data_IF_921664836750
#
_entry.id   IF_921664836750
#
_cell.length_a   1.000
_cell.length_b   1.000
_cell.length_c   1.000
_cell.angle_alpha   90.00
_cell.angle_beta   90.00
_cell.angle_gamma   90.00
#
_symmetry.space_group_name_H-M   'P 1'
#
loop_
_entity.id
_entity.type
_entity.pdbx_description
1 polymer ?
#
# COMPACT_ATOMS: atom_id res chain seq x y z
N UNK A 1 0.90 17.55 0.40
CA UNK A 1 2.76 18.03 -0.54
C UNK A 1 3.19 15.94 -0.46
N UNK A 2 3.95 15.86 -0.80
CA UNK A 2 5.12 14.17 -0.17
C UNK A 2 6.71 14.62 -0.21
N UNK A 3 7.05 14.13 -0.03
CA UNK A 3 8.75 14.18 0.18
C UNK A 3 8.83 12.62 0.99
N UNK A 4 10.23 12.17 0.34
CA UNK A 4 11.04 10.89 1.45
C UNK A 4 12.45 11.82 1.87
N UNK A 5 12.47 12.97 2.18
CA UNK A 5 13.22 13.59 2.89
C UNK A 5 12.74 15.02 3.94
N UNK A 6 12.57 14.37 5.04
CA UNK A 6 12.02 15.19 6.38
C UNK A 6 12.72 16.24 6.46
N UNK A 7 13.75 16.42 5.82
CA UNK A 7 14.79 18.08 6.25
C UNK A 7 13.65 18.82 5.48
N UNK A 8 13.59 18.65 4.26
CA UNK A 8 12.74 19.69 3.28
C UNK A 8 11.02 19.75 3.68
N UNK A 9 10.45 19.65 4.70
CA UNK A 9 9.40 19.99 5.16
C UNK A 9 9.58 21.33 6.48
N UNK A 10 9.43 22.29 6.89
CA UNK A 10 9.27 23.41 7.10
C UNK A 10 7.85 23.15 8.16
N UNK A 11 8.40 22.19 9.48
CA UNK A 11 7.47 21.43 10.44
C UNK A 11 6.36 22.62 11.04
N UNK A 12 6.63 23.64 11.10
CA UNK A 12 6.18 24.86 11.67
C UNK A 12 5.24 25.02 10.51
N UNK A 13 5.24 24.99 9.51
CA UNK A 13 4.61 25.52 8.09
C UNK A 13 3.28 24.53 7.97
N UNK A 14 3.70 23.17 8.31
CA UNK A 14 2.60 22.22 8.19
C UNK A 14 1.81 21.93 9.37
N UNK A 15 2.10 22.61 10.36
CA UNK A 15 0.75 23.04 11.31
C UNK A 15 -0.84 23.28 10.76
N UNK A 16 -0.57 23.63 9.83
CA UNK A 16 -1.88 24.67 8.83
C UNK A 16 -2.22 23.31 8.17
N UNK A 17 -1.77 22.23 7.85
CA UNK A 17 -1.85 21.07 6.92
C UNK A 17 -3.15 20.14 7.61
N UNK A 18 -4.03 20.38 7.35
CA UNK A 18 -5.10 19.43 8.10
C UNK A 18 -5.25 18.00 8.06
N UNK A 19 -4.46 17.65 6.97
CA UNK A 19 -3.72 15.76 7.27
C UNK A 19 -2.33 15.67 6.91
N UNK A 20 -1.64 14.95 7.93
CA UNK A 20 -0.80 14.15 7.79
C UNK A 20 -0.65 12.65 7.89
N UNK A 21 0.06 11.95 6.89
CA UNK A 21 0.38 10.66 6.59
C UNK A 21 1.97 10.67 6.58
N UNK A 22 2.19 9.89 8.26
CA UNK A 22 3.20 9.62 7.92
C UNK A 22 3.68 7.81 8.21
N UNK A 23 4.78 7.58 7.50
CA UNK A 23 5.24 6.44 7.44
C UNK A 23 6.37 5.99 8.21
N UNK A 24 7.21 4.73 8.21
CA UNK A 24 8.85 4.28 8.80
C UNK A 24 9.27 5.21 8.72
N UNK A 25 9.61 5.93 9.63
CA UNK A 25 11.04 6.87 10.08
C UNK A 25 12.25 6.21 10.21
N UNK A 26 13.26 6.03 9.51
CA UNK A 26 14.35 5.45 9.70
C UNK A 26 15.52 5.76 10.63
N UNK A 27 15.68 7.21 10.44
CA UNK A 27 16.63 7.88 11.22
C UNK A 27 15.96 8.78 12.81
N UNK A 28 17.04 8.47 13.80
CA UNK A 28 15.99 9.24 15.07
C UNK A 28 16.31 10.85 14.60
N UNK A 29 16.65 11.27 13.89
CA UNK A 29 16.72 12.72 13.40
C UNK A 29 15.08 13.33 13.14
N UNK A 30 14.76 12.15 11.90
CA UNK A 30 13.19 12.17 11.15
C UNK A 30 12.31 11.99 12.60
N UNK A 31 12.41 10.87 13.23
CA UNK A 31 11.39 10.92 14.31
C UNK A 31 11.60 12.44 14.52
N UNK A 32 12.66 12.64 15.91
CA UNK A 32 12.26 13.92 16.59
C UNK A 32 11.95 15.23 15.88
N UNK A 33 11.83 15.29 14.70
CA UNK A 33 11.05 16.42 13.72
C UNK A 33 9.83 16.21 13.73
N UNK A 34 9.37 15.20 13.36
CA UNK A 34 8.10 14.72 13.30
C UNK A 34 7.73 15.07 14.17
N UNK A 35 8.14 14.38 15.18
CA UNK A 35 7.63 14.97 16.56
C UNK A 35 7.35 16.21 17.36
N UNK A 36 8.13 16.74 16.78
CA UNK A 36 8.31 18.40 17.13
C UNK A 36 7.13 18.89 16.30
N UNK A 37 7.16 18.33 14.69
CA UNK A 37 5.81 19.42 14.29
C UNK A 37 4.47 18.68 14.86
N UNK A 38 4.40 17.43 15.40
CA UNK A 38 2.86 17.22 15.67
C UNK A 38 2.99 17.76 17.24
N UNK A 39 3.58 17.35 18.12
CA UNK A 39 3.65 18.80 19.20
C UNK A 39 3.57 19.65 19.08
N UNK A 40 3.77 20.62 17.94
CA UNK A 40 3.74 22.17 17.44
C UNK A 40 2.51 22.43 16.79
N UNK A 41 1.77 21.44 16.39
CA UNK A 41 0.60 20.95 15.62
C UNK A 41 -0.74 20.86 16.65
N UNK A 42 -0.38 20.19 17.94
CA UNK A 42 -1.59 19.69 18.69
C UNK A 42 -1.33 21.41 19.64
N UNK A 43 -2.79 22.15 18.95
CA UNK A 43 -2.86 23.16 19.68
C UNK A 43 -3.96 23.11 21.13
N UNK A 44 -4.09 22.71 21.78
CA UNK A 44 -5.11 22.51 23.31
C UNK A 44 -5.08 21.23 24.17
N UNK A 45 -5.71 21.50 24.81
CA UNK A 45 -5.88 20.20 26.02
C UNK A 45 -5.51 18.69 25.69
N UNK A 46 -5.42 18.35 24.66
CA UNK A 46 -4.96 17.18 24.00
C UNK A 46 -3.57 17.13 23.73
N UNK A 47 -2.60 17.72 24.70
CA UNK A 47 -1.04 17.61 24.13
C UNK A 47 -0.97 15.95 24.09
N UNK A 48 -0.21 15.56 22.78
CA UNK A 48 0.22 14.38 22.97
C UNK A 48 1.43 14.22 23.73
N UNK A 49 1.43 12.50 24.32
CA UNK A 49 2.81 12.11 25.30
C UNK A 49 3.60 11.63 24.30
N UNK A 50 4.69 12.62 24.12
CA UNK A 50 6.01 12.31 23.29
C UNK A 50 6.43 10.89 23.19
N UNK A 51 6.56 10.30 24.37
CA UNK A 51 6.58 8.78 24.36
C UNK A 51 5.76 7.86 24.24
N UNK A 52 4.62 7.99 24.08
CA UNK A 52 3.14 7.42 23.33
C UNK A 52 3.56 7.39 22.08
N UNK A 53 3.75 8.28 21.16
CA UNK A 53 3.96 8.80 19.65
C UNK A 53 5.06 8.29 19.62
N UNK A 54 6.22 8.29 20.01
CA UNK A 54 7.73 6.97 19.61
C UNK A 54 7.51 5.92 19.51
N UNK A 55 6.60 5.29 20.87
CA UNK A 55 6.17 4.21 20.80
C UNK A 55 5.50 3.62 19.58
N UNK A 56 4.41 4.30 19.19
CA UNK A 56 3.85 4.22 17.81
C UNK A 56 4.26 4.08 16.39
N UNK A 57 5.19 5.29 16.47
CA UNK A 57 5.92 5.58 15.52
C UNK A 57 7.11 4.42 15.10
N UNK A 58 7.54 3.75 16.26
CA UNK A 58 8.73 2.90 15.96
C UNK A 58 8.07 1.63 15.78
N UNK A 59 6.64 1.10 15.64
CA UNK A 59 5.64 -0.08 15.93
C UNK A 59 5.08 0.45 14.61
N UNK A 60 5.43 1.15 13.72
CA UNK A 60 5.19 1.04 12.36
C UNK A 60 5.51 0.30 11.56
N UNK A 61 4.48 -0.92 11.10
CA UNK A 61 5.02 -1.95 10.30
C UNK A 61 5.29 -1.61 8.54
N UNK A 62 5.40 -2.38 7.74
CA UNK A 62 5.52 -2.65 6.52
C UNK A 62 3.77 -1.63 6.19
N UNK A 63 4.02 -0.90 5.16
CA UNK A 63 2.29 -0.14 4.75
C UNK A 63 1.51 0.33 5.42
N UNK A 64 1.92 0.50 6.62
CA UNK A 64 1.42 1.29 7.81
C UNK A 64 2.04 2.73 8.02
N UNK A 65 0.39 3.65 7.80
CA UNK A 65 1.11 5.25 7.94
C UNK A 65 0.09 5.43 8.99
N UNK A 66 1.18 6.45 10.14
CA UNK A 66 0.41 7.38 11.05
C UNK A 66 -0.54 8.64 10.22
N UNK A 67 -2.26 8.69 10.53
CA UNK A 67 -2.33 9.51 9.80
C UNK A 67 -3.05 10.51 10.92
N UNK A 68 -2.78 11.88 11.40
CA UNK A 68 -3.05 13.24 11.98
C UNK A 68 -4.19 14.35 11.07
N UNK A 69 -5.07 14.22 11.65
CA UNK A 69 -6.30 15.12 11.16
C UNK A 69 -6.18 15.82 11.86
N UNK A 70 -6.33 17.59 11.50
CA UNK A 70 -6.51 18.27 12.27
C UNK A 70 -8.10 18.81 13.01
N UNK A 71 -8.79 18.29 12.46
CA UNK A 71 -10.74 18.65 12.13
C UNK A 71 -11.28 16.90 12.96
N UNK A 72 -10.39 15.82 13.26
CA UNK A 72 -11.34 14.83 13.28
C UNK A 72 -11.27 14.54 15.02
N UNK A 73 -12.18 14.29 15.37
CA UNK A 73 -12.27 13.93 17.15
C UNK A 73 -11.16 12.78 17.73
N UNK A 74 -10.91 11.98 16.61
CA UNK A 74 -9.57 11.01 16.87
C UNK A 74 -8.48 11.29 16.13
N UNK A 75 -7.68 12.25 16.65
CA UNK A 75 -6.53 12.94 16.08
C UNK A 75 -5.58 12.39 15.28
N UNK A 76 -5.28 10.78 15.60
CA UNK A 76 -4.39 10.07 15.22
C UNK A 76 -5.18 8.29 14.89
N UNK A 77 -4.69 8.11 13.94
CA UNK A 77 -5.38 6.53 13.47
C UNK A 77 -3.96 5.89 12.71
N UNK A 78 -3.95 4.56 12.57
CA UNK A 78 -3.04 4.13 11.85
C UNK A 78 -3.87 3.39 10.67
N UNK A 79 -3.27 3.80 9.92
CA UNK A 79 -4.03 3.72 8.30
C UNK A 79 -3.18 2.29 7.56
N UNK A 80 -3.74 1.56 6.78
CA UNK A 80 -3.00 0.52 6.47
C UNK A 80 -3.30 0.72 4.89
N UNK A 81 -2.54 0.34 3.86
CA UNK A 81 -2.20 0.22 2.14
C UNK A 81 -2.66 -0.77 1.92
N UNK A 82 -3.87 -1.33 0.71
CA UNK A 82 -3.95 -2.44 0.67
C UNK A 82 -3.55 -3.04 -0.57
N UNK A 83 -3.29 -2.09 -1.99
CA UNK A 83 -2.82 -2.31 -3.18
C UNK A 83 -2.14 -0.05 -3.47
N UNK A 84 -1.01 -0.04 -3.93
CA UNK A 84 -0.30 1.07 -4.27
C UNK A 84 -0.52 0.80 -6.05
N UNK A 85 -1.64 1.57 -6.22
CA UNK A 85 -1.47 1.42 -8.23
C UNK A 85 -0.07 2.54 -8.20
N UNK A 86 0.64 2.06 -9.26
CA UNK A 86 1.35 2.47 -10.38
C UNK A 86 1.17 2.99 -11.87
N UNK A 87 0.80 4.52 -11.69
CA UNK A 87 0.23 4.90 -12.85
C UNK A 87 0.95 5.77 -13.88
N UNK A 88 2.59 5.60 -13.30
CA UNK A 88 3.84 6.21 -13.86
C UNK A 88 4.62 4.80 -13.95
N UNK A 89 3.67 3.83 -14.27
CA UNK A 89 4.70 2.46 -14.95
C UNK A 89 4.72 3.03 -16.24
N UNK A 90 5.63 3.85 -17.03
CA UNK A 90 6.16 4.42 -18.04
C UNK A 90 5.64 3.03 -18.94
N UNK A 91 5.92 3.04 -20.58
CA UNK A 91 5.46 2.39 -21.80
C UNK A 91 5.87 1.11 -21.51
N UNK A 92 5.23 -0.25 -21.43
CA UNK A 92 5.46 -1.34 -20.99
C UNK A 92 6.53 -1.35 -22.36
N UNK A 93 7.95 -1.89 -21.27
CA UNK A 93 9.26 -2.46 -22.07
C UNK A 93 8.62 -3.38 -23.21
N UNK A 94 9.60 -3.96 -24.61
CA UNK A 94 9.42 -4.77 -25.50
C UNK A 94 9.25 -6.51 -24.65
N UNK A 95 9.76 -6.53 -23.32
CA UNK A 95 10.26 -7.70 -22.38
C UNK A 95 8.93 -7.75 -21.71
N UNK A 96 8.39 -6.54 -21.37
CA UNK A 96 7.23 -6.92 -20.36
C UNK A 96 5.98 -7.50 -21.37
N UNK A 97 5.94 -6.91 -22.51
CA UNK A 97 4.76 -6.99 -23.97
C UNK A 97 5.08 -8.75 -23.91
N UNK A 98 6.18 -9.08 -24.59
CA UNK A 98 6.84 -10.51 -24.86
C UNK A 98 6.08 -11.52 -23.80
N UNK A 99 6.37 -11.22 -22.40
CA UNK A 99 6.09 -12.28 -21.03
C UNK A 99 4.19 -11.96 -21.14
N UNK A 100 3.96 -10.98 -21.35
CA UNK A 100 2.28 -11.12 -20.86
C UNK A 100 1.82 -11.76 -22.14
N UNK A 101 2.34 -11.40 -23.53
CA UNK A 101 1.59 -12.58 -24.71
C UNK A 101 1.74 -13.83 -24.82
N UNK A 102 3.24 -14.15 -24.26
CA UNK A 102 3.43 -15.80 -23.41
C UNK A 102 2.59 -15.95 -22.60
N UNK A 103 2.31 -15.49 -21.21
CA UNK A 103 1.24 -15.67 -20.37
C UNK A 103 0.00 -15.98 -21.09
N UNK A 104 -0.61 -15.15 -21.82
CA UNK A 104 -2.03 -15.19 -22.62
C UNK A 104 -1.84 -16.52 -23.30
N UNK A 105 -1.32 -16.79 -23.86
CA UNK A 105 -0.92 -18.42 -25.10
C UNK A 105 -1.01 -19.26 -24.22
N UNK A 106 -0.35 -19.12 -23.15
CA UNK A 106 -0.38 -20.23 -22.15
C UNK A 106 -1.96 -20.56 -21.53
N UNK A 107 -2.31 -19.53 -21.00
CA UNK A 107 -3.65 -19.39 -20.15
C UNK A 107 -4.56 -20.09 -21.76
N UNK A 108 -4.54 -19.79 -22.65
CA UNK A 108 -5.66 -20.08 -23.45
C UNK A 108 -5.13 -21.06 -23.87
N UNK A 109 -4.15 -22.04 -24.30
CA UNK A 109 -3.42 -23.27 -24.09
C UNK A 109 -4.12 -23.98 -23.05
N UNK A 110 -3.60 -23.84 -22.37
CA UNK A 110 -4.09 -24.48 -20.83
C UNK A 110 -5.75 -24.79 -21.00
N UNK A 111 -6.78 -23.55 -21.42
CA UNK A 111 -7.76 -23.78 -21.16
C UNK A 111 -8.49 -24.67 -22.22
N UNK A 112 -8.05 -24.60 -23.33
CA UNK A 112 -8.17 -25.44 -24.62
C UNK A 112 -7.92 -26.73 -24.26
N UNK A 113 -6.62 -27.55 -24.10
CA UNK A 113 -6.34 -28.48 -23.22
C UNK A 113 -7.05 -29.30 -22.56
N UNK A 114 -8.10 -28.38 -21.10
CA UNK A 114 -8.96 -28.78 -20.23
C UNK A 114 -10.44 -29.29 -20.96
N UNK A 115 -10.48 -28.16 -22.10
CA UNK A 115 -11.94 -28.28 -22.55
C UNK A 115 -11.76 -29.45 -23.42
N UNK A 116 -10.46 -30.17 -24.15
CA UNK A 116 -10.94 -31.29 -25.03
C UNK A 116 -10.55 -32.49 -24.23
N UNK A 117 -10.13 -32.50 -22.83
CA UNK A 117 -10.06 -33.64 -22.28
C UNK A 117 -11.38 -34.02 -21.49
N UNK A 118 -12.20 -33.07 -20.80
CA UNK A 118 -13.36 -32.93 -20.59
C UNK A 118 -14.34 -33.85 -21.80
N UNK A 119 -14.43 -33.18 -22.82
CA UNK A 119 -15.05 -34.07 -24.14
C UNK A 119 -14.33 -34.97 -24.14
N UNK A 120 -13.62 -36.08 -24.31
CA UNK A 120 -13.07 -36.81 -24.49
C UNK A 120 -13.59 -37.80 -22.97
N UNK A 121 -13.27 -37.45 -21.86
CA UNK A 121 -13.87 -38.22 -20.79
C UNK A 121 -15.41 -38.89 -21.14
N UNK A 122 -15.88 -37.44 -21.57
CA UNK A 122 -17.73 -37.86 -21.44
C UNK A 122 -17.58 -38.94 -22.65
N UNK A 123 -17.24 -38.75 -24.07
CA UNK A 123 -17.34 -39.70 -24.69
C UNK A 123 -17.05 -41.13 -24.17
N UNK A 124 -16.07 -41.44 -23.82
CA UNK A 124 -15.45 -42.49 -23.04
C UNK A 124 -16.54 -43.41 -22.22
N UNK A 125 -17.28 -42.38 -21.54
CA UNK A 125 -18.30 -42.86 -20.52
C UNK A 125 -19.83 -43.59 -21.12
N UNK A 126 -20.00 -42.59 -22.26
CA UNK A 126 -21.20 -43.00 -23.36
C UNK A 126 -21.37 -44.57 -23.99
N UNK A 127 -20.08 -44.79 -24.42
CA UNK A 127 -19.64 -45.93 -25.09
C UNK A 127 -19.81 -47.07 -24.56
N UNK A 128 -19.07 -47.06 -23.35
CA UNK A 128 -19.02 -48.47 -22.26
C UNK A 128 -20.81 -48.45 -21.38
N UNK A 129 -21.22 -47.71 -21.92
CA UNK A 129 -22.89 -48.09 -21.23
C UNK A 129 -23.90 -48.84 -22.05
N UNK A 130 -23.41 -49.22 -23.19
CA UNK A 130 -23.89 -50.21 -24.02
C UNK A 130 -23.68 -51.21 -24.15
N UNK A 131 -22.82 -52.27 -23.75
CA UNK A 131 -22.67 -53.74 -23.90
C UNK A 131 -22.64 -54.45 -22.22
#
# INVERSE_FOLDING_TARGET
>A
MSTQNPVDLDYKGLSNTGTWLIGRLQTDRDKQRVLEGLLGAATGAEAFEKGGLEKVLAGLGQRQLLVHYVHAHSHLEIFTTRCVMSYFAGPLTREKIKRLTEQKAREHSTAFVQSNSHLASVADKTFTAHR
#
